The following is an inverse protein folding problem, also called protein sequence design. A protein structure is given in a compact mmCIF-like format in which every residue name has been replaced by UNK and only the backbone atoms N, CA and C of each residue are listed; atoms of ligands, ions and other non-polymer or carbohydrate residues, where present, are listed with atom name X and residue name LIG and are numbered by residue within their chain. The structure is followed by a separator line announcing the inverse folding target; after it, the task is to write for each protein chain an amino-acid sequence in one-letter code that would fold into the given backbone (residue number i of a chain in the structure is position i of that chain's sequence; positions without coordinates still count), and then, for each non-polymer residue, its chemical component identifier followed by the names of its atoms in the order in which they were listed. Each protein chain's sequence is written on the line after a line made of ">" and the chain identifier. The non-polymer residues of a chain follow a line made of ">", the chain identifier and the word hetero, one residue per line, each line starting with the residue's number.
data_IF_091342152720
#
_entry.id   IF_091342152720
#
_cell.length_a   1.000
_cell.length_b   1.000
_cell.length_c   1.000
_cell.angle_alpha   90.00
_cell.angle_beta   90.00
_cell.angle_gamma   90.00
#
_symmetry.space_group_name_H-M   'P 1'
#
loop_
_entity.id
_entity.type
_entity.pdbx_description
1 polymer ?
#
# COMPACT_ATOMS: atom_id res chain seq x y z
N UNK A 1 32.78 10.37 -4.67
CA UNK A 1 31.78 10.46 -5.64
C UNK A 1 32.06 8.83 -5.90
N UNK A 2 31.23 7.78 -5.23
CA UNK A 2 30.63 6.73 -5.81
C UNK A 2 29.78 6.03 -4.35
N UNK A 3 28.21 6.63 -4.94
CA UNK A 3 27.21 5.53 -3.79
C UNK A 3 27.19 4.27 -4.00
N UNK A 4 27.73 3.46 -2.64
CA UNK A 4 26.90 2.33 -2.86
C UNK A 4 25.64 2.05 -2.21
N UNK A 5 24.66 1.76 -3.59
CA UNK A 5 23.51 1.05 -3.45
C UNK A 5 24.04 -0.13 -2.36
N UNK A 6 24.01 -0.49 -1.39
CA UNK A 6 23.72 -1.77 -0.43
C UNK A 6 22.64 -2.42 -0.93
N UNK A 7 22.86 -3.48 -1.80
CA UNK A 7 22.13 -4.65 -1.84
C UNK A 7 21.21 -5.25 -0.83
N UNK A 8 20.23 -4.57 -0.72
CA UNK A 8 19.02 -5.26 0.24
C UNK A 8 19.23 -7.02 0.12
N UNK A 9 19.64 -7.34 1.43
CA UNK A 9 19.90 -9.05 1.77
C UNK A 9 18.50 -9.96 2.06
N UNK A 10 17.51 -9.79 0.90
CA UNK A 10 16.81 -10.22 0.90
C UNK A 10 16.30 -11.15 -0.64
N UNK A 11 16.25 -12.48 -0.92
CA UNK A 11 15.40 -12.99 -2.17
C UNK A 11 13.92 -12.51 -3.09
N UNK A 12 14.46 -11.77 -3.83
CA UNK A 12 13.65 -10.86 -4.63
C UNK A 12 12.30 -11.94 -4.55
N UNK A 13 10.97 -11.48 -4.72
CA UNK A 13 9.44 -12.01 -4.95
C UNK A 13 10.26 -12.29 -6.57
N UNK A 14 10.12 -13.48 -7.28
CA UNK A 14 9.96 -13.84 -8.47
C UNK A 14 9.57 -13.27 -9.88
N UNK A 15 9.50 -11.86 -10.33
CA UNK A 15 8.78 -11.58 -11.34
C UNK A 15 9.92 -10.26 -11.86
N UNK A 16 10.01 -10.14 -13.50
CA UNK A 16 10.49 -9.12 -14.15
C UNK A 16 9.57 -8.28 -14.51
N UNK A 17 10.59 -6.82 -14.22
CA UNK A 17 10.24 -5.16 -13.87
C UNK A 17 8.90 -5.04 -15.16
N UNK A 18 8.21 -3.94 -15.13
CA UNK A 18 7.33 -3.31 -15.93
C UNK A 18 8.01 -2.05 -15.92
N UNK A 19 8.71 -1.44 -17.02
CA UNK A 19 9.40 -0.41 -17.75
C UNK A 19 8.30 0.04 -18.40
N UNK A 20 7.67 1.47 -17.54
CA UNK A 20 6.76 2.43 -17.66
C UNK A 20 8.12 3.32 -18.59
N UNK A 21 7.50 2.78 -19.91
CA UNK A 21 8.15 3.84 -21.37
C UNK A 21 7.04 4.32 -21.68
N UNK A 22 6.79 5.95 -21.32
CA UNK A 22 5.97 6.75 -22.22
C UNK A 22 5.86 7.28 -23.18
N UNK A 23 5.36 8.12 -24.05
CA UNK A 23 5.32 9.20 -24.47
C UNK A 23 5.25 9.07 -26.67
N UNK A 24 3.89 9.72 -26.57
CA UNK A 24 3.28 10.62 -27.92
C UNK A 24 3.57 10.35 -29.23
N UNK A 25 2.67 9.38 -29.81
CA UNK A 25 2.65 9.63 -31.42
C UNK A 25 1.41 10.52 -32.00
N UNK A 26 1.36 11.75 -32.67
CA UNK A 26 0.49 12.09 -33.14
C UNK A 26 0.17 11.55 -34.56
N UNK A 27 -0.94 10.67 -35.02
CA UNK A 27 -1.02 10.51 -35.98
C UNK A 27 -2.45 10.93 -36.23
N UNK A 28 -3.10 11.53 -37.25
CA UNK A 28 -4.37 12.53 -38.12
C UNK A 28 -4.57 11.43 -38.74
N UNK A 29 -6.03 10.54 -38.30
CA UNK A 29 -6.48 9.84 -39.13
C UNK A 29 -8.19 10.02 -38.99
N UNK A 30 -9.16 10.23 -39.27
CA UNK A 30 -10.03 10.12 -40.04
C UNK A 30 -11.26 8.60 -39.78
N UNK A 31 -12.11 9.06 -39.19
CA UNK A 31 -12.99 8.52 -39.03
C UNK A 31 -13.11 6.78 -38.86
N UNK A 32 -13.49 6.06 -37.68
CA UNK A 32 -14.01 5.09 -37.25
C UNK A 32 -14.82 5.30 -36.06
N UNK A 33 -16.06 4.12 -35.61
CA UNK A 33 -16.95 4.55 -34.74
C UNK A 33 -15.67 4.28 -33.48
N UNK A 34 -15.80 5.08 -32.40
CA UNK A 34 -15.01 5.08 -31.31
C UNK A 34 -16.03 4.15 -30.60
N UNK A 35 -15.51 2.28 -30.18
CA UNK A 35 -15.46 1.51 -28.83
C UNK A 35 -14.44 2.69 -28.20
N UNK A 36 -15.11 3.58 -27.31
CA UNK A 36 -14.48 3.46 -26.20
C UNK A 36 -13.37 2.74 -25.25
N UNK A 37 -12.22 2.61 -25.61
CA UNK A 37 -11.88 1.19 -25.19
C UNK A 37 -11.76 1.83 -23.63
N UNK A 38 -12.27 0.85 -22.68
CA UNK A 38 -12.09 0.69 -21.36
C UNK A 38 -10.77 1.14 -21.14
N UNK A 39 -10.23 1.84 -19.96
CA UNK A 39 -9.48 2.62 -20.07
C UNK A 39 -9.32 2.16 -18.19
N UNK A 40 -8.33 1.21 -17.94
CA UNK A 40 -8.07 0.49 -16.71
C UNK A 40 -6.84 1.63 -16.32
N UNK A 41 -6.31 1.31 -14.65
CA UNK A 41 -5.43 2.02 -14.05
C UNK A 41 -4.87 1.27 -12.95
N UNK A 42 -3.61 1.46 -12.17
CA UNK A 42 -2.99 0.75 -11.57
C UNK A 42 -2.12 1.38 -10.84
N UNK A 43 -2.40 1.86 -9.66
CA UNK A 43 -2.30 3.31 -9.10
C UNK A 43 -2.64 3.03 -7.53
N UNK A 44 -2.14 3.92 -6.45
CA UNK A 44 -2.46 4.50 -5.64
C UNK A 44 -3.96 5.22 -5.28
N UNK A 45 -5.37 4.66 -5.70
CA UNK A 45 -6.41 4.97 -5.60
C UNK A 45 -6.99 6.71 -4.67
N UNK A 46 -6.46 6.52 -3.78
CA UNK A 46 -6.83 7.06 -2.07
C UNK A 46 -5.90 6.79 -1.09
N UNK A 47 -5.76 8.07 -0.80
CA UNK A 47 -4.79 7.44 0.53
C UNK A 47 -4.93 8.89 1.50
N UNK A 48 -4.89 8.42 2.86
CA UNK A 48 -3.92 9.85 3.87
C UNK A 48 -2.87 9.68 4.22
N UNK A 49 -2.25 10.51 4.54
CA UNK A 49 -0.53 11.29 4.45
C UNK A 49 -0.45 11.90 5.50
N UNK A 50 1.31 11.43 6.17
CA UNK A 50 1.38 12.84 6.93
C UNK A 50 2.79 12.64 7.22
N UNK A 51 3.73 13.45 7.04
CA UNK A 51 5.08 13.95 7.04
C UNK A 51 5.42 13.92 8.38
N UNK A 52 7.15 13.47 9.10
CA UNK A 52 7.56 13.62 9.62
C UNK A 52 7.66 15.32 10.11
N UNK A 53 7.23 15.45 11.76
CA UNK A 53 7.70 16.88 12.07
C UNK A 53 9.44 17.50 11.87
N UNK A 54 9.87 16.16 12.15
CA UNK A 54 11.18 16.14 12.50
C UNK A 54 12.10 15.60 11.30
N UNK A 55 12.84 15.97 11.04
CA UNK A 55 14.46 15.35 10.28
C UNK A 55 14.88 14.00 10.29
N UNK A 56 14.71 14.06 11.39
CA UNK A 56 14.57 12.23 12.01
C UNK A 56 13.91 11.19 11.87
N UNK A 57 12.94 11.50 11.26
CA UNK A 57 11.95 10.61 10.75
C UNK A 57 10.78 10.33 11.69
N UNK A 58 10.29 9.09 11.36
CA UNK A 58 9.62 8.16 12.23
C UNK A 58 10.35 6.94 13.05
N UNK A 59 10.10 6.30 14.25
CA UNK A 59 10.63 5.01 14.40
C UNK A 59 9.90 4.29 14.69
N UNK A 60 8.26 4.63 14.78
CA UNK A 60 6.86 3.73 15.26
C UNK A 60 5.99 3.86 14.43
N UNK A 61 4.94 3.18 13.67
CA UNK A 61 3.70 3.06 13.21
C UNK A 61 2.89 2.06 13.44
N UNK A 62 1.50 2.05 13.86
CA UNK A 62 0.80 1.54 14.01
C UNK A 62 -0.39 1.51 13.23
N UNK A 63 -1.59 0.40 13.38
CA UNK A 63 -3.03 0.56 12.77
C UNK A 63 -3.29 -0.50 12.97
N UNK A 64 -4.49 -0.31 13.29
CA UNK A 64 -5.89 -1.75 13.31
C UNK A 64 -6.94 -1.43 11.92
N UNK A 65 -7.49 -2.22 11.40
CA UNK A 65 -8.53 -2.31 10.56
C UNK A 65 -9.38 -3.43 10.63
N UNK A 66 -10.26 -3.70 9.90
CA UNK A 66 -11.19 -4.83 9.54
C UNK A 66 -11.53 -5.30 8.43
N UNK A 67 -10.69 -6.26 8.17
CA UNK A 67 -10.90 -6.98 6.53
C UNK A 67 -11.70 -7.02 6.50
N UNK A 68 -12.15 -6.38 4.86
CA UNK A 68 -13.80 -6.23 4.21
C UNK A 68 -14.14 -7.49 3.07
N UNK A 69 -15.28 -7.01 2.55
CA UNK A 69 -15.64 -7.96 2.15
C UNK A 69 -14.67 -8.65 0.62
N UNK A 70 -14.97 -9.76 0.12
CA UNK A 70 -14.22 -9.81 -1.55
C UNK A 70 -15.12 -9.04 -2.83
N UNK A 71 -14.01 -8.74 -3.56
CA UNK A 71 -14.75 -7.83 -4.59
C UNK A 71 -15.65 -8.70 -5.14
N UNK A 72 -16.75 -8.08 -5.81
CA UNK A 72 -17.56 -9.06 -6.75
C UNK A 72 -16.85 -9.32 -7.93
N UNK A 73 -15.81 -7.64 -8.38
CA UNK A 73 -15.82 -8.51 -10.05
C UNK A 73 -13.76 -8.95 -9.53
N UNK A 74 -12.84 -9.24 -10.62
CA UNK A 74 -11.45 -9.53 -10.41
C UNK A 74 -11.10 -8.97 -11.67
N UNK A 75 -11.57 -8.57 -12.11
CA UNK A 75 -10.97 -7.50 -13.83
C UNK A 75 -10.72 -8.97 -14.75
N UNK A 76 -10.27 -8.61 -15.81
CA UNK A 76 -10.18 -9.30 -17.17
C UNK A 76 -9.32 -10.45 -16.14
N UNK A 77 -9.77 -11.59 -17.09
CA UNK A 77 -8.62 -12.50 -16.73
C UNK A 77 -8.28 -12.92 -15.12
N UNK A 78 -9.02 -12.36 -14.38
CA UNK A 78 -9.15 -12.52 -12.38
C UNK A 78 -7.46 -11.47 -12.58
N UNK A 79 -7.19 -10.52 -13.08
CA UNK A 79 -6.04 -9.98 -12.90
C UNK A 79 -5.92 -8.75 -12.19
N UNK A 80 -6.85 -7.80 -11.82
CA UNK A 80 -7.07 -7.32 -10.85
C UNK A 80 -6.75 -7.64 -9.35
N UNK A 81 -6.30 -6.71 -8.65
CA UNK A 81 -5.93 -6.48 -7.31
C UNK A 81 -5.79 -5.58 -6.49
N UNK A 82 -6.31 -5.25 -4.84
CA UNK A 82 -6.40 -4.44 -3.94
C UNK A 82 -5.64 -4.49 -3.34
N UNK A 83 -4.86 -3.86 -2.40
CA UNK A 83 -4.22 -3.74 -1.50
C UNK A 83 -4.72 -2.80 -0.40
N UNK A 84 -4.59 -2.91 0.34
CA UNK A 84 -4.73 -1.92 2.30
C UNK A 84 -3.90 -2.42 2.89
N UNK A 85 -2.95 -1.70 2.95
CA UNK A 85 -1.88 -1.02 4.00
C UNK A 85 -1.84 0.24 4.68
N UNK A 86 -1.21 0.16 5.68
CA UNK A 86 -0.50 1.23 6.37
C UNK A 86 0.96 1.06 5.94
N UNK A 87 2.17 2.33 5.54
CA UNK A 87 3.48 2.33 5.23
C UNK A 87 4.03 3.61 6.02
N UNK A 88 5.20 3.44 6.09
CA UNK A 88 6.19 4.04 5.83
C UNK A 88 7.23 3.97 4.76
N UNK A 89 7.59 4.90 4.32
CA UNK A 89 8.77 5.79 3.34
C UNK A 89 9.79 6.75 3.38
N UNK A 90 10.43 6.73 2.77
CA UNK A 90 11.68 8.40 2.76
C UNK A 90 11.10 9.21 1.64
N UNK A 91 10.10 9.38 0.89
CA UNK A 91 9.52 10.18 -0.21
C UNK A 91 9.59 11.53 0.23
N UNK A 92 9.09 11.68 2.01
CA UNK A 92 8.91 13.48 2.39
C UNK A 92 7.45 13.57 1.82
N UNK A 93 6.71 12.71 1.71
CA UNK A 93 5.16 12.96 1.06
C UNK A 93 5.18 13.13 -0.16
N UNK A 94 6.00 12.92 -1.12
CA UNK A 94 5.48 13.23 -2.43
C UNK A 94 5.57 11.79 -3.39
N UNK A 95 4.77 11.55 -3.77
CA UNK A 95 4.02 10.41 -4.30
C UNK A 95 5.20 9.93 -5.28
N UNK A 96 6.01 9.03 -5.03
CA UNK A 96 6.60 8.00 -6.43
C UNK A 96 7.63 8.49 -6.05
N UNK A 97 8.68 9.36 -5.45
CA UNK A 97 9.64 9.43 -4.53
C UNK A 97 10.52 9.04 -3.55
N UNK A 98 9.83 7.49 -2.93
CA UNK A 98 10.19 7.47 -2.08
C UNK A 98 11.49 5.91 -2.88
N UNK A 99 12.63 5.53 -2.17
CA UNK A 99 13.30 4.59 -2.30
C UNK A 99 13.54 3.19 -1.25
N UNK A 100 12.19 3.47 -0.83
CA UNK A 100 11.60 2.77 -0.13
C UNK A 100 10.61 2.34 0.85
N UNK A 101 9.50 1.55 0.72
CA UNK A 101 7.98 1.52 1.68
C UNK A 101 7.98 0.25 2.46
N UNK A 102 8.33 0.35 4.00
CA UNK A 102 7.57 -0.48 4.42
C UNK A 102 6.33 -0.45 4.62
N UNK A 103 5.43 -1.57 4.80
CA UNK A 103 3.77 -1.93 4.71
C UNK A 103 3.65 -3.00 5.37
N UNK A 104 2.58 -3.21 6.05
CA UNK A 104 2.13 -4.20 6.93
C UNK A 104 0.92 -4.53 5.30
N UNK A 105 0.43 -5.42 4.84
CA UNK A 105 -0.34 -5.81 3.39
C UNK A 105 -1.61 -6.93 3.50
N UNK A 106 -2.79 -5.85 3.69
CA UNK A 106 -3.55 -6.82 3.28
C UNK A 106 -3.87 -6.84 1.68
N UNK A 107 -3.94 -8.31 1.06
CA UNK A 107 -3.47 -8.26 -0.39
C UNK A 107 -5.56 -9.10 -0.73
N UNK A 108 -5.70 -8.84 -2.12
CA UNK A 108 -6.23 -9.70 -2.74
C UNK A 108 -6.30 -9.33 -4.22
N UNK A 109 -6.46 -10.89 -4.94
CA UNK A 109 -6.24 -11.03 -6.10
C UNK A 109 -5.12 -11.13 -6.10
N UNK A 110 -4.08 -10.64 -7.79
CA UNK A 110 -2.75 -11.43 -8.22
C UNK A 110 -1.81 -9.98 -7.58
N UNK A 111 -0.72 -10.86 -6.78
CA UNK A 111 0.25 -9.65 -6.07
C UNK A 111 1.70 -10.93 -6.53
N UNK A 112 2.87 -9.85 -6.51
CA UNK A 112 3.96 -10.21 -6.73
C UNK A 112 4.25 -11.58 -5.90
N UNK A 113 3.64 -11.12 -4.51
CA UNK A 113 4.06 -12.32 -3.04
C UNK A 113 2.97 -13.41 -3.06
N UNK A 114 1.72 -13.54 -4.33
CA UNK A 114 0.58 -14.29 -3.83
C UNK A 114 0.72 -14.91 -5.51
N UNK A 115 1.53 -15.66 -5.78
CA UNK A 115 1.78 -16.95 -7.28
C UNK A 115 0.72 -17.72 -7.60
N UNK A 116 0.66 -17.96 -6.47
CA UNK A 116 -0.36 -19.37 -6.49
C UNK A 116 -1.68 -18.82 -7.20
N UNK A 117 -2.33 -19.13 -8.50
CA UNK A 117 -3.71 -18.74 -8.99
C UNK A 117 -4.99 -19.56 -8.13
N UNK A 118 -4.76 -20.54 -7.33
CA UNK A 118 -6.15 -20.91 -6.70
C UNK A 118 -6.17 -20.37 -5.12
N UNK A 119 -5.04 -19.40 -5.00
CA UNK A 119 -5.14 -18.49 -3.61
C UNK A 119 -5.74 -16.82 -3.83
N UNK A 120 -5.40 -16.73 -4.76
CA UNK A 120 -6.18 -15.40 -5.31
C UNK A 120 -7.42 -14.51 -5.41
N UNK A 121 -8.53 -15.85 -4.92
CA UNK A 121 -9.73 -15.37 -4.73
C UNK A 121 -9.87 -15.32 -3.13
N UNK A 122 -8.78 -15.33 -2.09
CA UNK A 122 -8.97 -15.07 -0.55
C UNK A 122 -8.11 -13.80 -0.05
N UNK A 123 -8.50 -13.21 1.05
CA UNK A 123 -7.61 -12.30 1.49
C UNK A 123 -6.14 -12.85 1.90
N UNK A 124 -5.41 -12.00 2.12
CA UNK A 124 -3.54 -12.54 2.77
C UNK A 124 -3.33 -11.31 3.36
N UNK A 125 -3.00 -11.54 4.75
CA UNK A 125 -2.11 -10.38 4.91
C UNK A 125 -0.47 -10.49 5.18
N UNK A 126 0.36 -9.61 4.65
CA UNK A 126 1.72 -10.49 4.81
C UNK A 126 2.53 -8.72 4.84
N UNK A 127 4.18 -9.34 5.62
CA UNK A 127 4.66 -7.70 5.87
C UNK A 127 5.87 -7.74 4.58
N UNK A 128 5.54 -6.90 4.02
CA UNK A 128 6.10 -6.23 2.45
C UNK A 128 7.05 -5.22 2.92
N UNK A 129 8.76 -5.07 2.44
CA UNK A 129 9.02 -4.28 2.30
C UNK A 129 9.41 -4.22 0.38
N UNK A 130 9.22 -2.43 0.03
CA UNK A 130 9.03 -2.81 -1.60
C UNK A 130 10.32 -1.49 -1.74
N UNK A 131 10.93 -1.96 -2.34
CA UNK A 131 12.13 -0.73 -3.08
C UNK A 131 11.87 -0.19 -4.30
N UNK A 132 12.94 0.94 -4.36
CA UNK A 132 12.52 1.34 -5.12
C UNK A 132 12.60 1.59 -6.85
N UNK A 133 12.69 0.00 -6.73
CA UNK A 133 11.88 0.10 -8.04
C UNK A 133 10.65 -0.85 -8.51
N UNK A 134 9.71 -0.55 -7.56
CA UNK A 134 8.78 -0.90 -7.32
C UNK A 134 8.66 -2.66 -6.75
N UNK A 135 9.72 -3.39 -6.43
CA UNK A 135 9.80 -4.69 -6.03
C UNK A 135 9.37 -4.98 -4.54
N UNK A 136 8.61 -5.46 -4.69
CA UNK A 136 7.82 -6.32 -3.07
C UNK A 136 9.17 -7.57 -2.94
N UNK A 137 9.35 -7.33 -1.44
CA UNK A 137 10.11 -8.72 -0.57
C UNK A 137 9.27 -9.16 0.65
N UNK A 138 8.53 -9.96 0.13
CA UNK A 138 7.34 -10.05 1.36
C UNK A 138 7.73 -11.50 2.55
N UNK A 139 7.34 -11.56 3.62
CA UNK A 139 7.53 -12.54 4.23
C UNK A 139 6.11 -13.68 4.35
N UNK A 140 5.83 -14.29 5.62
CA UNK A 140 4.98 -15.58 5.09
C UNK A 140 3.24 -14.77 5.00
N UNK A 141 2.61 -15.29 3.53
CA UNK A 141 1.23 -15.28 3.73
C UNK A 141 0.20 -15.36 4.46
N UNK A 142 -0.42 -14.83 5.54
CA UNK A 142 -1.08 -15.24 6.65
C UNK A 142 -2.94 -15.13 5.96
N UNK A 143 -3.76 -16.17 5.58
CA UNK A 143 -4.94 -15.99 5.38
C UNK A 143 -5.81 -15.78 6.63
N UNK A 144 -6.53 -14.22 6.10
CA UNK A 144 -7.73 -13.64 6.87
C UNK A 144 -9.03 -13.48 6.26
N UNK A 145 -9.91 -13.74 7.55
CA UNK A 145 -11.43 -13.60 7.33
C UNK A 145 -11.79 -12.46 6.96
N UNK A 146 -13.43 -12.17 6.25
CA UNK A 146 -14.02 -10.94 6.50
C UNK A 146 -14.20 -10.74 7.59
N UNK A 147 -14.45 -9.83 8.34
CA UNK A 147 -14.85 -9.25 9.04
C UNK A 147 -13.56 -8.90 10.26
N UNK A 148 -12.84 -9.88 9.95
CA UNK A 148 -11.46 -10.19 10.68
C UNK A 148 -10.55 -8.72 11.48
N UNK A 149 -10.67 -8.73 12.53
CA UNK A 149 -9.77 -6.97 12.81
C UNK A 149 -8.00 -7.41 12.67
N UNK A 150 -7.70 -6.79 12.19
CA UNK A 150 -5.89 -6.99 11.81
C UNK A 150 -4.97 -5.70 12.23
N UNK A 151 -3.90 -5.79 12.12
CA UNK A 151 -2.87 -4.85 12.76
C UNK A 151 -1.15 -4.76 12.39
N UNK A 152 -1.25 -3.82 11.97
CA UNK A 152 -0.20 -3.43 11.14
C UNK A 152 1.15 -2.44 12.26
N UNK A 153 2.47 -3.12 11.97
CA UNK A 153 3.02 -2.72 13.12
C UNK A 153 4.46 -2.66 11.86
N UNK A 154 5.06 -1.16 12.44
CA UNK A 154 6.24 -1.12 11.98
C UNK A 154 7.11 -0.56 12.55
N UNK A 155 8.45 -1.06 13.33
CA UNK A 155 9.43 -0.27 14.49
C UNK A 155 10.56 -0.32 14.26
N UNK A 156 11.18 0.83 14.24
CA UNK A 156 12.54 0.55 14.55
C UNK A 156 13.56 0.12 15.82
N UNK A 157 14.54 -0.50 15.57
CA UNK A 157 15.17 -1.22 16.52
C UNK A 157 15.64 -0.30 17.58
N UNK A 158 15.74 -0.53 19.00
CA UNK A 158 16.17 0.35 20.18
C UNK A 158 17.49 0.37 20.35
N UNK A 159 18.53 -0.06 19.17
CA UNK A 159 19.61 -0.79 19.49
C UNK A 159 20.67 0.39 19.30
N UNK A 160 20.28 1.46 18.69
CA UNK A 160 21.25 2.57 17.27
C UNK A 160 21.43 2.00 16.43
N UNK A 161 20.67 0.80 16.16
CA UNK A 161 20.89 0.78 14.46
C UNK A 161 19.72 1.06 13.83
N UNK A 162 19.85 1.21 12.53
CA UNK A 162 18.76 1.54 11.41
C UNK A 162 18.14 -0.17 11.19
N UNK A 163 17.94 -0.96 11.73
CA UNK A 163 17.07 -2.38 11.54
C UNK A 163 15.50 -1.84 11.79
N UNK A 164 14.88 -2.29 10.98
CA UNK A 164 13.64 -2.25 11.19
C UNK A 164 12.56 -3.63 11.24
N UNK A 165 11.45 -4.27 11.74
CA UNK A 165 10.59 -5.32 11.50
C UNK A 165 9.46 -4.01 11.01
N UNK A 166 8.80 -5.06 10.22
CA UNK A 166 7.22 -4.81 9.79
C UNK A 166 6.92 -6.00 9.96
N UNK A 167 5.36 -6.23 10.72
CA UNK A 167 5.15 -7.15 11.07
C UNK A 167 3.47 -7.03 10.86
N UNK A 168 2.95 -7.86 10.20
CA UNK A 168 1.68 -8.40 9.40
C UNK A 168 0.67 -9.11 10.82
N UNK A 169 -0.61 -8.77 11.78
CA UNK A 169 -0.99 -9.78 12.95
C UNK A 169 -2.46 -9.82 12.47
N UNK A 170 -2.56 -10.96 12.85
CA UNK A 170 -4.02 -11.52 12.36
C UNK A 170 -4.07 -12.57 13.07
N UNK A 171 -5.51 -13.68 13.79
CA UNK A 171 -5.91 -14.69 14.70
C UNK A 171 -5.38 -15.50 14.31
N UNK A 172 -4.99 -15.68 12.51
CA UNK A 172 -4.12 -17.11 12.25
C UNK A 172 -2.81 -17.08 12.61
N UNK A 173 -2.28 -15.88 12.88
CA UNK A 173 -0.79 -15.37 13.21
C UNK A 173 -0.18 -14.25 12.88
N UNK A 174 1.40 -14.47 12.95
CA UNK A 174 2.05 -12.92 12.42
C UNK A 174 2.81 -13.62 11.52
N UNK A 175 2.79 -12.34 10.33
CA UNK A 175 3.97 -12.43 9.14
C UNK A 175 4.89 -11.57 9.52
N UNK A 176 6.29 -11.35 9.74
CA UNK A 176 7.40 -10.56 9.95
C UNK A 176 8.57 -10.44 9.20
N UNK A 177 8.59 -9.05 8.50
CA UNK A 177 10.18 -8.82 7.77
C UNK A 177 10.83 -8.02 8.35
N UNK A 178 11.93 -8.17 8.32
CA UNK A 178 13.08 -7.39 8.87
C UNK A 178 14.14 -6.95 7.55
N UNK A 179 14.61 -5.82 7.83
CA UNK A 179 15.33 -5.07 6.92
C UNK A 179 16.27 -4.28 7.47
N UNK A 180 17.32 -4.05 7.28
CA UNK A 180 18.57 -2.87 7.50
C UNK A 180 18.31 -1.87 6.74
N UNK A 181 18.12 -0.63 7.31
CA UNK A 181 17.91 0.49 6.35
C UNK A 181 18.68 1.52 6.25
N UNK A 182 20.18 1.03 6.45
CA UNK A 182 21.48 1.34 6.68
C UNK A 182 21.25 3.29 6.81
N UNK A 183 20.91 4.18 6.28
CA UNK A 183 20.92 5.92 6.23
C UNK A 183 19.80 6.28 5.74
N UNK A 184 19.14 5.11 5.65
CA UNK A 184 17.40 5.74 5.11
C UNK A 184 16.51 6.61 6.39
N UNK A 185 16.03 7.23 5.94
CA UNK A 185 14.93 8.45 6.82
C UNK A 185 13.67 7.86 6.60
N UNK A 186 13.09 7.36 7.25
CA UNK A 186 11.28 6.73 6.89
C UNK A 186 10.70 8.51 7.68
N UNK A 187 10.25 9.55 6.63
CA UNK A 187 10.14 10.26 6.86
C UNK A 187 8.70 10.86 6.26
N UNK A 188 7.90 9.76 6.22
CA UNK A 188 6.44 9.78 5.67
C UNK A 188 5.65 8.88 5.90
N UNK A 189 3.93 8.83 6.02
CA UNK A 189 3.62 7.74 6.99
C UNK A 189 1.79 8.00 5.93
N UNK A 190 1.34 6.71 5.49
CA UNK A 190 0.42 6.69 4.82
C UNK A 190 -0.76 5.48 5.41
N UNK A 191 -1.92 6.05 4.83
CA UNK A 191 -3.11 4.88 4.85
C UNK A 191 -3.36 4.38 3.28
N UNK A 192 -3.37 3.66 2.69
CA UNK A 192 -3.40 3.27 1.03
C UNK A 192 -4.13 2.09 0.97
N UNK A 193 -5.58 2.55 -0.08
CA UNK A 193 -6.02 1.78 -1.00
C UNK A 193 -5.67 1.63 -2.38
N UNK A 194 -4.83 0.89 -2.60
CA UNK A 194 -3.82 0.66 -4.38
C UNK A 194 -5.00 -0.19 -4.86
N UNK A 195 -5.30 0.00 -6.16
CA UNK A 195 -5.78 -0.69 -7.16
C UNK A 195 -4.88 -1.04 -8.30
N UNK A 196 -4.86 -2.47 -8.92
CA UNK A 196 -4.60 -2.93 -9.57
C UNK A 196 -5.32 -3.47 -10.56
N UNK A 197 -4.69 -2.90 -12.04
CA UNK A 197 -5.81 -3.50 -13.19
C UNK A 197 -7.39 -2.87 -12.64
N UNK A 198 -8.16 -1.82 -12.37
CA UNK A 198 -9.15 -1.80 -12.37
C UNK A 198 -9.61 -0.96 -13.38
N UNK A 199 -11.14 -1.71 -13.73
CA UNK A 199 -11.78 -1.66 -14.81
C UNK A 199 -13.13 -0.84 -14.31
N UNK A 200 -13.90 -1.33 -13.54
CA UNK A 200 -15.02 -1.15 -12.95
C UNK A 200 -14.93 -0.99 -11.12
N UNK A 201 -16.00 -0.50 -10.69
CA UNK A 201 -16.09 0.33 -9.20
C UNK A 201 -16.38 -1.28 -8.22
N UNK A 202 -16.84 -2.32 -8.83
CA UNK A 202 -16.83 -3.56 -8.13
C UNK A 202 -15.75 -4.18 -8.46
N UNK A 203 -14.17 -3.41 -8.51
CA UNK A 203 -13.32 -4.25 -8.48
C UNK A 203 -13.05 -4.18 -7.12
N UNK A 204 -13.51 -3.18 -6.09
CA UNK A 204 -13.19 -2.74 -4.59
C UNK A 204 -14.23 -3.72 -4.17
N UNK A 205 -14.03 -3.52 -2.76
CA UNK A 205 -15.32 -4.24 -1.78
C UNK A 205 -16.35 -3.93 -1.61
N UNK A 206 -17.41 -4.47 -1.12
CA UNK A 206 -18.90 -4.34 -1.36
C UNK A 206 -19.05 -3.50 -0.24
N UNK A 207 -18.65 -2.71 0.74
CA UNK A 207 -19.36 -2.60 1.76
C UNK A 207 -18.98 -0.60 1.12
N UNK A 208 -18.11 -0.47 0.29
CA UNK A 208 -17.75 1.29 -0.14
C UNK A 208 -16.65 1.70 0.85
N UNK A 209 -16.17 1.26 1.78
CA UNK A 209 -15.25 1.72 3.01
C UNK A 209 -14.06 0.77 3.49
N UNK A 210 -13.12 1.28 4.28
CA UNK A 210 -12.34 0.47 5.54
C UNK A 210 -11.77 1.47 6.23
N UNK A 211 -11.79 1.67 7.40
CA UNK A 211 -11.58 2.66 9.12
C UNK A 211 -10.01 1.54 8.93
N UNK A 212 -9.23 2.85 9.21
CA UNK A 212 -7.93 2.65 9.81
C UNK A 212 -8.31 3.78 11.44
N UNK A 213 -7.75 2.14 12.52
CA UNK A 213 -8.12 2.97 14.05
C UNK A 213 -6.73 2.67 14.10
N UNK A 214 -6.47 3.32 15.95
CA UNK A 214 -5.59 3.42 16.33
C UNK A 214 -4.08 3.69 16.00
N UNK A 215 -4.62 4.65 15.15
CA UNK A 215 -3.44 5.21 14.19
C UNK A 215 -2.18 6.09 14.78
N UNK A 216 -1.20 5.18 15.18
CA UNK A 216 -0.29 5.50 16.01
C UNK A 216 1.19 5.85 15.46
N UNK A 217 1.86 6.87 16.05
CA UNK A 217 3.38 7.32 14.86
C UNK A 217 4.07 8.08 16.28
N UNK A 218 5.37 7.62 16.12
CA UNK A 218 6.69 7.62 17.18
C UNK A 218 7.55 8.31 16.38
N UNK A 219 8.26 9.35 16.75
CA UNK A 219 9.26 9.74 16.61
C UNK A 219 10.77 9.56 17.86
N UNK A 220 11.62 10.07 17.73
CA UNK A 220 12.55 9.80 18.61
C UNK A 220 12.06 10.41 19.94
N UNK A 221 11.47 11.50 19.82
CA UNK A 221 10.65 12.25 20.82
C UNK A 221 9.46 11.69 21.75
N UNK A 222 9.15 10.61 20.65
CA UNK A 222 7.78 9.72 21.53
C UNK A 222 6.83 10.15 20.34
N UNK A 223 5.57 9.80 21.05
CA UNK A 223 4.21 10.05 20.06
C UNK A 223 4.34 11.42 19.68
N UNK A 224 3.96 10.88 18.28
CA UNK A 224 3.87 12.36 17.35
C UNK A 224 2.05 12.88 17.32
N UNK A 225 1.71 13.90 16.99
CA UNK A 225 -0.07 13.55 16.61
C UNK A 225 0.10 13.94 15.18
N UNK A 226 -0.75 13.08 14.62
CA UNK A 226 -1.02 13.20 13.20
C UNK A 226 -1.66 14.33 12.96
N UNK A 227 -1.09 14.33 11.62
CA UNK A 227 -1.84 15.68 10.67
C UNK A 227 -2.12 14.93 9.32
N UNK A 228 -2.61 14.13 9.40
CA UNK A 228 -3.03 13.60 8.09
C UNK A 228 -3.87 14.65 6.90
N UNK A 229 -3.52 14.24 5.41
CA UNK A 229 -3.25 15.08 4.14
C UNK A 229 -4.00 14.02 3.57
N UNK A 230 -5.63 14.65 3.36
CA UNK A 230 -6.39 13.69 2.12
C UNK A 230 -5.55 13.73 0.63
N UNK A 231 -5.45 12.28 -0.16
CA UNK A 231 -4.71 12.43 -1.25
C UNK A 231 -5.94 11.64 -2.19
N UNK A 232 -7.19 11.83 -2.77
CA UNK A 232 -7.62 11.64 -3.97
C UNK A 232 -6.77 11.60 -5.43
N UNK A 233 -6.68 10.20 -5.94
CA UNK A 233 -6.23 10.34 -7.28
C UNK A 233 -6.80 9.74 -8.32
N UNK A 234 -7.99 8.97 -8.00
CA UNK A 234 -8.92 8.29 -8.71
C UNK A 234 -10.29 8.39 -8.06
N UNK A 235 -11.05 8.70 -9.00
CA UNK A 235 -12.53 9.32 -8.21
C UNK A 235 -13.50 9.10 -9.10
N UNK A 236 -13.42 7.99 -9.91
CA UNK A 236 -14.38 7.44 -10.59
C UNK A 236 -15.52 6.67 -10.59
N UNK A 237 -15.07 5.88 -9.47
CA UNK A 237 -15.94 5.47 -7.97
C UNK A 237 -16.06 6.05 -6.51
N UNK A 238 -16.09 7.16 -7.07
CA UNK A 238 -16.31 8.31 -5.74
C UNK A 238 -15.49 8.30 -4.55
N UNK A 239 -14.14 7.78 -5.13
CA UNK A 239 -13.27 7.26 -3.99
C UNK A 239 -13.00 8.60 -3.33
N UNK A 240 -12.42 8.37 -1.85
CA UNK A 240 -12.36 9.29 -1.38
C UNK A 240 -11.69 8.88 0.59
N UNK A 241 -11.14 9.81 1.16
CA UNK A 241 -10.29 10.05 2.60
C UNK A 241 -11.43 10.90 3.26
N UNK A 242 -11.60 9.88 4.52
CA UNK A 242 -12.21 11.41 5.76
C UNK A 242 -11.70 10.33 7.00
N UNK A 243 -11.00 11.83 7.36
CA UNK A 243 -10.14 12.18 8.31
C UNK A 243 -10.92 12.20 9.60
N UNK A 244 -10.95 11.83 10.51
CA UNK A 244 -12.24 12.23 11.96
C UNK A 244 -10.94 14.00 12.81
N UNK A 245 -11.52 14.40 13.24
CA UNK A 245 -10.91 15.51 13.61
C UNK A 245 -9.44 15.59 15.00
N UNK A 246 -9.05 14.40 15.25
CA UNK A 246 -8.36 14.10 16.05
C UNK A 246 -7.56 13.42 15.14
N UNK A 247 -7.60 13.00 13.91
CA UNK A 247 -6.53 11.91 13.69
C UNK A 247 -6.62 10.34 13.68
N UNK A 248 -6.99 9.96 14.99
CA UNK A 248 -7.23 8.98 15.02
C UNK A 248 -7.85 7.65 14.36
N UNK A 249 -8.84 8.41 13.46
CA UNK A 249 -9.70 7.57 12.44
C UNK A 249 -9.52 8.37 11.05
N UNK A 250 -9.16 7.57 10.40
CA UNK A 250 -9.01 7.83 8.72
C UNK A 250 -10.12 6.97 7.80
N UNK A 251 -10.79 6.97 7.75
CA UNK A 251 -11.74 6.47 6.54
C UNK A 251 -11.18 6.59 4.87
N UNK A 252 -11.16 5.15 4.11
CA UNK A 252 -10.66 5.44 2.68
C UNK A 252 -12.29 4.79 2.19
N UNK A 253 -12.85 5.27 1.37
CA UNK A 253 -14.26 5.54 1.09
C UNK A 253 -14.50 5.08 -0.95
N UNK A 254 -15.26 4.31 -0.98
CA UNK A 254 -15.84 4.30 -2.56
C UNK A 254 -17.09 3.97 -2.94
N UNK A 255 -17.28 3.38 -4.09
CA UNK A 255 -18.62 3.69 -4.41
C UNK A 255 -18.82 1.98 -5.48
N UNK A 256 -18.77 0.93 -5.04
CA UNK A 256 -18.70 -0.16 -5.57
C UNK A 256 -19.58 -0.63 -6.92
N UNK A 257 -20.75 0.47 -6.85
CA UNK A 257 -21.86 0.11 -7.57
C UNK A 257 -22.13 1.22 -9.10
N UNK A 258 -20.95 1.84 -9.21
CA UNK A 258 -20.89 2.71 -10.39
C UNK A 258 -20.76 2.06 -11.52
#
# INVERSE_FOLDING_TARGET
>A
MKNGSQDLPQTPCPHEMLTVEGANDEHTQSGANETVAATYYSDWSVYAQTVAPKKTGFTKMTNTWTVPSIPENHGPASQSSIYLFNGLEDGGGVHGAASVILQPVLQYGKSGCLLNPTKRNLWYFSSYVVDGNGRAHCADLIPVEVGEEITGIMTKADDGSNEWTVESIAAAGTSVNTVDMGDVILDSAYLTLEGMVVYTCDTYPGEGEVEFTENGLQDEGGEVKTNWVEEVRHDECNQGVEVDGSGEKVRLTWDPSL
#
